data_IF_312545111704
#
_entry.id   IF_312545111704
#
_cell.length_a   1.000
_cell.length_b   1.000
_cell.length_c   1.000
_cell.angle_alpha   90.00
_cell.angle_beta   90.00
_cell.angle_gamma   90.00
#
_symmetry.space_group_name_H-M   'P 1'
#
loop_
_entity.id
_entity.type
_entity.pdbx_description
1 polymer ?
#
# COMPACT_ATOMS: atom_id res chain seq x y z
N UNK A 1 12.17 -23.33 -17.15
CA UNK A 1 14.31 -22.79 -16.57
C UNK A 1 13.74 -21.77 -15.25
N UNK A 2 13.82 -22.74 -14.46
CA UNK A 2 13.42 -22.20 -13.07
C UNK A 2 15.04 -21.33 -12.87
N UNK A 3 14.90 -19.91 -12.34
CA UNK A 3 15.57 -19.14 -11.11
C UNK A 3 14.80 -18.46 -9.87
N UNK A 4 14.87 -19.06 -8.87
CA UNK A 4 14.42 -18.24 -7.50
C UNK A 4 15.82 -18.38 -7.12
N UNK A 5 16.54 -17.28 -7.33
CA UNK A 5 17.84 -17.30 -6.69
C UNK A 5 17.57 -17.33 -5.15
N UNK A 6 18.41 -17.89 -4.31
CA UNK A 6 19.00 -18.08 -3.38
C UNK A 6 19.39 -17.06 -2.34
N UNK A 7 19.34 -15.91 -1.59
CA UNK A 7 20.15 -15.55 -0.72
C UNK A 7 20.71 -16.01 0.45
N UNK A 8 21.78 -16.46 0.10
CA UNK A 8 22.10 -17.01 1.40
C UNK A 8 23.54 -15.63 1.84
N UNK A 9 23.86 -15.52 2.73
CA UNK A 9 24.82 -14.87 3.79
C UNK A 9 25.00 -14.94 5.04
N UNK A 10 26.27 -15.33 5.07
CA UNK A 10 26.72 -15.68 6.56
C UNK A 10 27.10 -14.88 7.33
N UNK A 11 27.16 -15.08 8.78
CA UNK A 11 28.06 -14.78 9.98
C UNK A 11 27.96 -13.21 10.07
N UNK A 12 27.38 -13.20 11.26
CA UNK A 12 27.98 -13.22 12.82
C UNK A 12 27.18 -13.15 14.04
N UNK A 13 27.46 -14.28 14.94
CA UNK A 13 26.92 -13.73 16.30
C UNK A 13 27.92 -12.60 17.14
N UNK A 14 26.50 -11.80 17.65
CA UNK A 14 27.00 -11.19 18.80
C UNK A 14 25.86 -11.44 20.04
N UNK A 15 26.39 -11.46 20.96
CA UNK A 15 25.29 -12.41 21.96
C UNK A 15 25.05 -10.11 23.10
N UNK A 16 23.65 -10.14 22.76
CA UNK A 16 22.99 -9.20 23.28
C UNK A 16 22.32 -9.80 24.51
N UNK A 17 22.70 -8.55 25.93
CA UNK A 17 22.18 -9.25 27.20
C UNK A 17 20.92 -9.31 27.75
N UNK A 18 20.55 -10.27 28.79
CA UNK A 18 19.16 -10.15 29.06
C UNK A 18 18.67 -9.27 29.75
N UNK A 19 17.59 -9.10 30.24
CA UNK A 19 16.53 -8.12 31.14
C UNK A 19 16.95 -6.69 31.60
N UNK A 20 15.67 -6.34 31.82
CA UNK A 20 15.11 -5.29 32.54
C UNK A 20 13.22 -5.29 32.63
N UNK A 21 12.87 -5.65 33.49
CA UNK A 21 11.41 -5.65 33.72
C UNK A 21 10.40 -4.53 34.64
N UNK A 22 9.26 -4.14 33.57
CA UNK A 22 8.32 -3.77 33.61
C UNK A 22 7.64 -2.56 33.22
N UNK A 23 6.88 -2.66 32.35
CA UNK A 23 5.89 -1.20 31.60
C UNK A 23 4.30 -1.81 32.20
N UNK A 24 3.56 -1.08 33.11
CA UNK A 24 2.12 -1.41 33.03
C UNK A 24 2.07 -0.82 31.73
N UNK A 25 1.08 -1.25 30.86
CA UNK A 25 0.31 -0.98 30.20
C UNK A 25 -1.14 -0.41 30.68
N UNK A 26 -1.40 0.91 31.07
CA UNK A 26 -2.50 1.75 30.71
C UNK A 26 -3.32 1.11 30.05
N UNK A 27 -4.81 0.09 30.43
CA UNK A 27 -5.90 0.54 29.48
C UNK A 27 -6.76 1.53 29.25
N UNK A 28 -6.53 1.80 27.89
CA UNK A 28 -7.30 3.32 27.78
C UNK A 28 -8.61 2.63 27.59
N UNK A 29 -9.43 3.98 27.88
CA UNK A 29 -10.92 4.17 27.75
C UNK A 29 -11.57 3.66 26.05
N UNK A 30 -12.16 2.47 27.06
CA UNK A 30 -13.96 2.24 25.47
C UNK A 30 -14.70 2.87 25.68
N UNK A 31 -14.76 3.88 24.49
CA UNK A 31 -15.94 4.61 23.48
C UNK A 31 -16.53 3.91 23.09
N UNK A 32 -17.91 3.44 24.38
CA UNK A 32 -19.20 2.83 23.70
C UNK A 32 -20.00 3.80 22.62
N UNK A 33 -20.17 3.07 21.32
CA UNK A 33 -21.38 3.80 20.74
C UNK A 33 -21.04 3.14 18.94
N UNK A 34 -20.15 1.82 18.25
CA UNK A 34 -19.97 1.44 17.25
C UNK A 34 -21.00 0.24 17.40
N UNK A 35 -21.84 -0.50 16.55
CA UNK A 35 -22.17 -1.84 16.18
C UNK A 35 -20.45 -2.58 16.35
N UNK A 36 -21.25 -3.61 17.24
CA UNK A 36 -20.34 -4.56 18.02
C UNK A 36 -20.09 -5.70 16.65
N UNK A 37 -19.52 -5.03 15.28
CA UNK A 37 -19.19 -6.58 14.21
C UNK A 37 -17.84 -6.66 15.09
N UNK A 38 -17.94 -8.00 15.34
CA UNK A 38 -16.60 -9.22 15.83
C UNK A 38 -15.37 -8.81 15.15
N UNK A 39 -14.37 -8.93 16.06
CA UNK A 39 -12.85 -8.81 15.60
C UNK A 39 -13.30 -9.82 14.21
N UNK A 40 -11.86 -9.58 13.04
CA UNK A 40 -12.36 -10.90 12.40
C UNK A 40 -11.54 -11.94 12.89
N UNK A 41 -11.67 -13.16 12.38
CA UNK A 41 -10.72 -14.30 13.08
C UNK A 41 -9.75 -15.07 12.04
N UNK A 42 -8.54 -14.68 11.89
CA UNK A 42 -7.83 -15.37 10.74
C UNK A 42 -7.82 -16.77 11.23
N UNK A 43 -7.48 -17.55 10.40
CA UNK A 43 -6.97 -18.67 10.11
C UNK A 43 -6.33 -19.25 8.55
N UNK A 44 -5.41 -20.25 8.51
CA UNK A 44 -5.28 -21.14 7.46
C UNK A 44 -6.03 -21.75 7.06
N UNK A 45 -6.32 -21.34 5.55
CA UNK A 45 -7.52 -21.46 4.46
C UNK A 45 -7.53 -23.30 4.49
N UNK A 46 -8.29 -23.89 3.98
CA UNK A 46 -9.06 -24.89 3.54
C UNK A 46 -9.01 -24.96 2.02
N UNK A 47 -8.71 -26.15 1.55
CA UNK A 47 -9.32 -26.45 0.31
C UNK A 47 -10.98 -26.35 0.30
N UNK A 48 -11.82 -25.93 0.79
CA UNK A 48 -12.95 -25.42 0.74
C UNK A 48 -13.24 -23.82 0.75
N UNK A 49 -12.11 -23.31 1.10
CA UNK A 49 -11.65 -21.73 1.01
C UNK A 49 -11.63 -21.03 -0.40
N UNK A 50 -10.94 -22.07 -1.21
CA UNK A 50 -10.35 -21.95 -2.58
C UNK A 50 -11.29 -21.35 -3.60
N UNK A 51 -11.89 -21.83 -3.60
CA UNK A 51 -13.59 -20.81 -4.48
C UNK A 51 -13.60 -19.29 -4.21
N UNK A 52 -13.33 -18.98 -2.69
CA UNK A 52 -13.73 -17.72 -2.61
C UNK A 52 -12.52 -16.69 -2.17
N UNK A 53 -11.37 -17.61 -2.29
CA UNK A 53 -10.35 -16.68 -2.49
C UNK A 53 -9.89 -16.36 -3.68
N UNK A 54 -10.31 -17.10 -4.73
CA UNK A 54 -10.28 -16.56 -6.48
C UNK A 54 -10.92 -15.51 -6.45
N UNK A 55 -12.76 -15.21 -6.25
CA UNK A 55 -13.26 -14.41 -6.11
C UNK A 55 -12.84 -13.22 -5.54
N UNK A 56 -12.47 -13.14 -4.06
CA UNK A 56 -11.92 -11.87 -3.54
C UNK A 56 -10.67 -11.49 -4.20
N UNK A 57 -9.75 -11.98 -5.04
CA UNK A 57 -9.12 -11.69 -5.68
C UNK A 57 -9.04 -11.27 -7.25
N UNK A 58 -10.18 -11.59 -7.85
CA UNK A 58 -10.52 -11.20 -8.99
C UNK A 58 -11.60 -9.97 -8.38
N UNK A 59 -12.48 -9.71 -7.49
CA UNK A 59 -13.34 -8.59 -7.53
C UNK A 59 -11.96 -7.12 -6.49
N UNK A 60 -11.39 -7.62 -5.91
CA UNK A 60 -10.45 -6.33 -5.48
C UNK A 60 -9.37 -5.93 -6.63
N UNK A 61 -8.79 -7.16 -7.18
CA UNK A 61 -7.91 -6.51 -8.74
C UNK A 61 -8.74 -5.34 -9.60
N UNK A 62 -10.27 -6.18 -9.61
CA UNK A 62 -11.01 -4.90 -10.67
C UNK A 62 -11.41 -3.89 -9.78
N UNK A 63 -11.11 -3.95 -8.45
CA UNK A 63 -11.75 -2.95 -8.00
C UNK A 63 -11.14 -1.43 -7.36
N UNK A 64 -9.85 -2.01 -7.33
CA UNK A 64 -8.38 -1.15 -6.63
C UNK A 64 -6.94 -1.02 -7.27
N UNK A 65 -6.86 -2.04 -8.76
CA UNK A 65 -5.81 -1.68 -9.42
C UNK A 65 -5.96 -1.22 -10.25
N UNK A 66 -5.68 -0.49 -11.18
CA UNK A 66 -4.79 -0.17 -12.41
C UNK A 66 -4.62 -0.86 -13.41
N UNK A 67 -5.56 -1.69 -13.84
CA UNK A 67 -4.86 -3.06 -14.43
C UNK A 67 -6.28 -3.21 -15.84
N UNK A 68 -5.45 -3.93 -16.73
CA UNK A 68 -7.06 -4.02 -17.77
C UNK A 68 -7.35 -4.92 -17.31
N UNK A 69 -8.86 -5.58 -18.15
CA UNK A 69 -9.51 -6.17 -17.87
C UNK A 69 -8.51 -7.93 -18.00
N UNK A 70 -7.85 -7.98 -18.81
CA UNK A 70 -7.35 -9.01 -19.80
C UNK A 70 -5.99 -9.23 -18.53
N UNK A 71 -5.32 -8.39 -17.96
CA UNK A 71 -4.38 -8.48 -17.32
C UNK A 71 -4.59 -8.94 -15.83
N UNK A 72 -6.35 -9.03 -15.32
CA UNK A 72 -6.35 -9.22 -14.34
C UNK A 72 -6.93 -10.75 -14.38
N UNK A 73 -7.59 -10.89 -15.78
CA UNK A 73 -8.05 -12.49 -15.89
C UNK A 73 -6.57 -13.43 -15.95
N UNK A 74 -5.23 -12.82 -16.68
CA UNK A 74 -4.41 -13.65 -16.11
C UNK A 74 -3.46 -13.70 -15.20
N UNK A 75 -3.77 -12.92 -14.32
CA UNK A 75 -3.51 -12.89 -12.68
C UNK A 75 -3.61 -13.71 -12.01
N UNK A 76 -5.40 -13.63 -12.15
CA UNK A 76 -6.44 -14.70 -11.18
C UNK A 76 -5.96 -16.13 -11.84
N UNK A 77 -6.30 -16.45 -13.87
CA UNK A 77 -5.42 -18.00 -14.03
C UNK A 77 -3.80 -18.08 -13.66
N UNK A 78 -3.26 -17.66 -13.34
CA UNK A 78 -2.06 -18.22 -13.06
C UNK A 78 -1.57 -18.18 -11.17
N UNK A 79 -2.29 -17.34 -10.62
CA UNK A 79 -1.84 -17.36 -9.42
C UNK A 79 -2.61 -17.48 -8.42
N UNK A 80 -4.47 -17.91 -8.73
CA UNK A 80 -5.55 -17.51 -8.02
C UNK A 80 -6.27 -19.22 -8.98
N UNK A 81 -5.58 -19.51 -9.43
CA UNK A 81 -6.79 -20.51 -10.25
C UNK A 81 -6.59 -22.06 -8.84
N UNK A 82 -7.42 -22.71 -9.17
CA UNK A 82 -7.77 -23.92 -8.29
C UNK A 82 -6.29 -24.74 -8.00
N UNK A 83 -5.74 -25.27 -9.43
CA UNK A 83 -4.62 -25.70 -8.63
C UNK A 83 -2.88 -25.43 -8.60
N UNK A 84 -2.91 -23.70 -8.73
CA UNK A 84 -2.38 -23.07 -8.19
C UNK A 84 -2.32 -23.00 -6.99
N UNK A 85 -3.69 -22.37 -6.11
CA UNK A 85 -4.03 -22.36 -5.04
C UNK A 85 -3.96 -23.21 -4.53
N UNK A 86 -3.97 -24.78 -4.50
CA UNK A 86 -3.68 -25.78 -4.25
C UNK A 86 -2.83 -26.42 -3.58
N UNK A 87 -1.93 -26.19 -5.12
CA UNK A 87 -0.38 -26.59 -4.74
C UNK A 87 0.19 -25.59 -3.43
N UNK A 88 -0.26 -24.43 -3.35
CA UNK A 88 0.45 -23.31 -2.20
C UNK A 88 0.05 -24.08 -0.91
N UNK A 89 -1.59 -24.90 -0.92
CA UNK A 89 -1.98 -25.09 0.50
C UNK A 89 -1.08 -26.99 0.62
N UNK A 90 -0.33 -26.99 -0.05
CA UNK A 90 0.35 -28.49 0.09
C UNK A 90 1.77 -28.09 0.35
N UNK A 91 2.14 -27.01 -0.01
CA UNK A 91 3.93 -26.20 0.54
C UNK A 91 3.71 -25.60 1.88
N UNK A 92 4.83 -26.67 2.53
CA UNK A 92 4.99 -26.29 4.38
C UNK A 92 5.92 -25.11 4.22
N UNK A 93 6.48 -23.85 2.78
CA UNK A 93 7.39 -23.39 3.14
C UNK A 93 6.07 -21.69 2.83
N UNK A 94 5.13 -22.35 2.55
CA UNK A 94 3.86 -20.71 2.10
C UNK A 94 2.99 -21.38 3.05
N UNK A 95 2.06 -20.34 2.97
CA UNK A 95 0.74 -20.47 3.79
C UNK A 95 -0.12 -18.84 3.10
N UNK A 96 -1.39 -19.45 2.68
CA UNK A 96 -2.89 -18.86 2.39
C UNK A 96 -3.65 -18.97 4.16
N UNK A 97 -3.63 -17.63 4.43
CA UNK A 97 -4.52 -16.83 5.50
C UNK A 97 -5.29 -16.49 4.87
N UNK A 98 -6.65 -16.53 5.55
CA UNK A 98 -8.05 -16.42 5.36
C UNK A 98 -8.51 -15.40 6.95
N UNK A 99 -9.63 -14.52 6.38
CA UNK A 99 -9.95 -13.29 7.23
C UNK A 99 -11.70 -14.06 7.41
N UNK A 100 -11.96 -14.46 8.51
CA UNK A 100 -13.67 -14.63 8.49
C UNK A 100 -14.51 -13.41 9.65
N UNK A 101 -15.12 -12.97 9.30
CA UNK A 101 -16.51 -12.21 10.01
C UNK A 101 -17.67 -12.74 10.05
N UNK A 102 -18.20 -12.29 11.24
CA UNK A 102 -19.40 -12.56 11.55
C UNK A 102 -20.51 -12.38 10.79
N UNK A 103 -21.70 -12.95 10.03
CA UNK A 103 -22.55 -12.06 9.06
C UNK A 103 -23.84 -12.44 9.44
N UNK A 104 -24.95 -11.83 9.10
CA UNK A 104 -26.18 -12.69 9.23
C UNK A 104 -26.54 -14.04 9.05
N UNK A 105 -25.65 -14.95 8.21
CA UNK A 105 -25.93 -15.61 7.26
C UNK A 105 -24.74 -16.56 7.95
N UNK A 106 -23.89 -16.02 8.99
CA UNK A 106 -22.56 -17.63 9.93
C UNK A 106 -21.34 -16.58 9.46
N UNK A 107 -20.41 -17.21 9.28
CA UNK A 107 -19.08 -16.82 8.90
C UNK A 107 -18.67 -16.30 7.72
N UNK A 108 -18.17 -15.63 7.32
CA UNK A 108 -18.09 -15.38 5.92
C UNK A 108 -16.48 -14.81 6.10
N UNK A 109 -16.03 -15.32 4.74
CA UNK A 109 -14.61 -15.23 4.01
C UNK A 109 -14.72 -13.38 3.81
N UNK A 110 -14.13 -13.15 4.55
CA UNK A 110 -14.17 -11.49 3.85
C UNK A 110 -12.73 -10.79 3.32
N UNK A 111 -11.82 -12.01 3.46
CA UNK A 111 -10.21 -11.76 2.87
C UNK A 111 -8.96 -12.70 3.13
N UNK A 112 -8.52 -12.81 2.12
CA UNK A 112 -6.80 -13.32 2.48
C UNK A 112 -5.53 -12.92 2.43
N UNK A 113 -5.19 -13.42 3.21
CA UNK A 113 -3.14 -12.91 2.50
C UNK A 113 -2.14 -14.71 2.34
N UNK A 114 -1.34 -14.08 1.21
CA UNK A 114 -0.32 -15.40 0.79
C UNK A 114 0.63 -14.80 1.90
N UNK A 115 1.78 -16.02 2.16
CA UNK A 115 3.27 -15.42 2.81
C UNK A 115 3.66 -16.77 3.06
N UNK A 116 5.20 -16.55 2.46
CA UNK A 116 6.21 -17.65 2.32
C UNK A 116 7.72 -16.94 2.05
N UNK A 117 8.48 -17.36 3.37
CA UNK A 117 9.80 -16.98 3.04
C UNK A 117 10.09 -15.54 3.93
N UNK A 118 9.33 -15.22 5.01
CA UNK A 118 9.05 -13.61 5.08
C UNK A 118 8.64 -12.44 4.33
N UNK A 119 7.87 -13.54 2.83
CA UNK A 119 7.62 -12.01 2.43
C UNK A 119 5.50 -12.29 2.25
N UNK A 120 4.66 -11.62 2.65
CA UNK A 120 3.40 -11.02 2.03
C UNK A 120 3.84 -10.58 0.60
N UNK A 121 3.16 -11.75 -0.25
CA UNK A 121 2.94 -11.19 -1.92
C UNK A 121 1.72 -10.94 -2.09
N UNK A 122 0.78 -11.49 -1.19
CA UNK A 122 -0.66 -11.10 -1.69
C UNK A 122 -1.39 -10.09 -0.43
N UNK A 123 -2.71 -9.60 -0.30
CA UNK A 123 -3.03 -9.32 0.76
C UNK A 123 -4.26 -8.80 0.09
N UNK A 124 -5.09 -9.25 0.58
CA UNK A 124 -6.71 -9.00 -0.23
C UNK A 124 -7.80 -8.63 0.36
N UNK A 125 -8.71 -8.06 0.73
CA UNK A 125 -10.09 -7.94 1.28
C UNK A 125 -11.06 -7.84 0.11
N UNK A 126 -12.23 -7.93 0.71
CA UNK A 126 -13.30 -8.11 -0.15
C UNK A 126 -13.82 -6.70 -0.39
N UNK A 127 -13.93 -5.79 -1.31
CA UNK A 127 -14.10 -4.55 -1.75
C UNK A 127 -15.18 -4.00 -0.76
N UNK A 128 -16.49 -5.32 -0.70
CA UNK A 128 -17.83 -4.73 0.17
C UNK A 128 -17.66 -4.88 1.92
N UNK A 129 -16.62 -5.54 2.19
CA UNK A 129 -16.20 -5.61 3.64
C UNK A 129 -14.70 -4.86 3.43
N UNK A 130 -14.40 -4.12 3.48
CA UNK A 130 -13.58 -2.99 3.81
C UNK A 130 -13.86 -2.11 5.09
N UNK A 131 -13.12 -1.22 5.71
CA UNK A 131 -13.14 -1.06 6.73
C UNK A 131 -13.54 -1.93 8.27
N UNK A 132 -13.64 -2.98 8.14
CA UNK A 132 -13.57 -4.05 9.21
C UNK A 132 -13.19 -4.39 9.92
N UNK A 133 -11.70 -4.14 10.01
CA UNK A 133 -10.37 -4.25 10.11
C UNK A 133 -10.04 -5.57 9.45
N UNK A 134 -10.12 -6.42 8.42
CA UNK A 134 -10.23 -7.38 7.89
C UNK A 134 -8.35 -7.53 7.55
N UNK A 135 -7.94 -6.55 7.05
CA UNK A 135 -6.64 -6.63 6.03
C UNK A 135 -5.46 -6.20 7.75
N UNK A 136 -6.09 -5.41 8.42
CA UNK A 136 -5.47 -5.33 9.75
C UNK A 136 -4.86 -6.86 10.42
N UNK A 137 -6.15 -7.56 10.39
CA UNK A 137 -5.81 -9.09 11.17
C UNK A 137 -5.35 -9.92 10.56
N UNK A 138 -4.85 -9.81 9.16
CA UNK A 138 -3.99 -10.51 8.20
C UNK A 138 -2.51 -10.07 8.33
N UNK A 139 -2.47 -8.83 8.25
CA UNK A 139 -1.44 -8.51 8.49
C UNK A 139 -0.60 -8.60 9.46
N UNK A 140 -1.18 -8.71 10.81
CA UNK A 140 -0.85 -8.70 12.48
C UNK A 140 -0.48 -10.20 12.29
N UNK A 141 -1.01 -10.97 11.93
CA UNK A 141 -0.89 -12.67 12.00
C UNK A 141 -0.21 -13.01 11.16
N UNK A 142 -0.13 -12.64 10.16
CA UNK A 142 1.11 -12.95 9.00
C UNK A 142 2.31 -12.32 9.89
N UNK A 143 2.64 -11.22 10.08
CA UNK A 143 4.10 -11.02 11.05
C UNK A 143 4.20 -11.69 12.75
N UNK A 144 3.63 -11.74 12.77
CA UNK A 144 3.37 -12.98 14.62
C UNK A 144 3.92 -14.20 13.79
N UNK A 145 3.51 -14.82 12.48
CA UNK A 145 4.31 -16.00 12.01
C UNK A 145 5.47 -15.72 11.39
N UNK A 146 5.83 -14.51 11.35
CA UNK A 146 7.18 -13.91 11.12
C UNK A 146 8.46 -13.76 12.29
N UNK A 147 7.72 -13.34 13.66
CA UNK A 147 8.43 -13.35 14.44
C UNK A 147 9.48 -14.42 14.92
N UNK A 148 9.67 -15.14 13.58
CA UNK A 148 11.14 -15.80 14.04
C UNK A 148 12.42 -15.86 13.42
N UNK A 149 12.00 -14.57 12.08
CA UNK A 149 13.18 -14.34 11.16
C UNK A 149 13.51 -13.49 12.06
N UNK A 150 15.21 -13.52 11.85
CA UNK A 150 16.24 -12.14 11.73
C UNK A 150 15.71 -10.94 10.57
N UNK A 151 15.23 -11.36 9.35
CA UNK A 151 15.04 -10.02 8.88
C UNK A 151 13.42 -9.67 8.50
N UNK A 152 12.64 -9.68 9.62
CA UNK A 152 11.03 -9.22 9.81
C UNK A 152 10.28 -9.86 8.90
N UNK A 153 9.16 -9.31 8.21
CA UNK A 153 8.55 -9.88 7.66
C UNK A 153 8.05 -8.90 6.08
N UNK A 154 8.44 -8.73 5.19
CA UNK A 154 8.35 -7.82 4.22
C UNK A 154 7.16 -8.42 3.48
N UNK A 155 6.60 -7.19 2.80
CA UNK A 155 5.52 -7.28 1.85
C UNK A 155 5.46 -6.85 0.51
N UNK A 156 4.88 -6.94 -0.54
CA UNK A 156 5.17 -6.41 -1.60
C UNK A 156 3.85 -5.99 -2.24
N UNK A 157 3.62 -5.21 -3.26
CA UNK A 157 2.57 -4.55 -4.24
C UNK A 157 2.82 -3.99 -5.26
N UNK A 158 2.03 -4.59 -6.41
CA UNK A 158 1.91 -3.77 -7.90
C UNK A 158 1.70 -2.82 -7.68
N UNK A 159 3.11 -1.65 -8.84
CA UNK A 159 2.37 -0.20 -8.54
C UNK A 159 1.17 0.30 -8.98
N UNK A 160 0.62 -0.97 -9.89
CA UNK A 160 -1.07 -0.58 -10.15
C UNK A 160 -1.76 -0.44 -9.06
N UNK A 161 -1.58 -1.09 -7.69
CA UNK A 161 -2.41 -0.53 -6.87
C UNK A 161 -2.38 0.44 -6.28
N UNK A 162 -3.71 0.96 -6.25
CA UNK A 162 -3.83 3.03 -5.75
C UNK A 162 -4.48 2.36 -4.43
N UNK A 163 -4.01 1.33 -3.81
CA UNK A 163 -4.55 1.74 -2.10
C UNK A 163 -3.94 0.91 -1.56
N UNK A 164 -2.40 0.57 -1.86
CA UNK A 164 -1.64 -0.19 -0.90
C UNK A 164 -0.74 0.53 0.34
N UNK A 165 0.15 1.92 -0.40
CA UNK A 165 0.32 2.96 0.00
C UNK A 165 -0.28 3.54 2.05
N UNK A 166 -1.05 3.67 1.72
CA UNK A 166 -2.01 3.91 3.20
C UNK A 166 -1.64 2.44 3.92
N UNK A 167 -1.91 2.00 3.83
CA UNK A 167 -1.86 0.28 4.50
C UNK A 167 -0.66 0.17 5.32
N UNK A 168 -0.02 0.15 4.57
CA UNK A 168 1.91 -0.51 5.07
C UNK A 168 2.25 1.05 5.92
N UNK A 169 2.20 1.89 5.80
CA UNK A 169 2.35 3.50 6.33
C UNK A 169 1.63 3.11 8.02
N UNK A 170 0.58 2.62 7.54
CA UNK A 170 0.38 2.49 9.14
C UNK A 170 0.64 1.52 10.17
N UNK A 171 1.36 0.35 9.15
CA UNK A 171 2.36 -0.67 10.25
C UNK A 171 3.43 0.08 10.20
N UNK A 172 3.67 1.05 10.09
CA UNK A 172 5.57 1.22 10.25
C UNK A 172 6.32 1.08 9.36
N UNK A 173 5.73 0.83 7.90
CA UNK A 173 6.38 -0.18 6.81
C UNK A 173 6.40 0.71 5.84
N UNK A 174 7.97 1.09 5.48
CA UNK A 174 8.23 2.13 4.90
C UNK A 174 8.65 1.26 3.15
N UNK A 175 8.21 1.99 1.96
CA UNK A 175 9.44 1.49 0.64
C UNK A 175 10.72 1.56 0.39
N UNK A 176 11.38 0.21 0.61
CA UNK A 176 13.09 -0.11 0.54
C UNK A 176 13.17 0.14 -0.75
N UNK A 177 12.51 -0.69 -1.77
CA UNK A 177 12.91 -1.55 -2.85
C UNK A 177 11.74 -1.07 -4.27
N UNK A 178 12.27 -1.16 -5.60
CA UNK A 178 10.90 -1.33 -6.52
C UNK A 178 11.76 -2.79 -7.37
N UNK A 179 10.65 -3.55 -7.47
CA UNK A 179 11.50 -5.02 -8.62
C UNK A 179 10.50 -5.00 -9.65
N UNK A 180 11.16 -5.44 -10.42
CA UNK A 180 10.13 -6.06 -11.64
C UNK A 180 9.54 -7.47 -11.65
N UNK A 181 8.24 -7.87 -11.55
CA UNK A 181 7.99 -9.18 -11.49
C UNK A 181 7.51 -10.04 -12.61
N UNK A 182 7.32 -11.09 -12.98
CA UNK A 182 6.68 -12.10 -14.09
C UNK A 182 5.92 -12.36 -14.09
N UNK A 183 4.35 -12.16 -14.42
CA UNK A 183 3.08 -12.90 -14.35
C UNK A 183 3.08 -13.20 -16.00
N UNK A 184 2.44 -14.50 -15.96
CA UNK A 184 2.66 -15.37 -17.26
C UNK A 184 3.53 -14.86 -18.71
N UNK A 185 3.29 -13.50 -19.08
CA UNK A 185 3.75 -13.09 -20.16
C UNK A 185 3.94 -11.58 -20.56
N UNK A 186 3.54 -10.62 -18.97
CA UNK A 186 3.15 -9.78 -18.59
C UNK A 186 4.53 -9.29 -17.15
N UNK A 187 4.95 -8.10 -17.86
CA UNK A 187 6.42 -7.33 -17.30
C UNK A 187 5.55 -6.55 -16.03
N UNK A 188 5.37 -6.38 -14.77
CA UNK A 188 4.72 -5.66 -13.71
C UNK A 188 5.97 -5.11 -12.94
N UNK A 189 5.35 -4.26 -11.96
CA UNK A 189 6.12 -3.79 -11.16
C UNK A 189 6.20 -3.96 -9.66
N UNK A 190 6.65 -4.57 -8.65
CA UNK A 190 5.96 -4.17 -7.12
C UNK A 190 7.04 -3.59 -6.62
N UNK A 191 6.29 -2.64 -5.44
CA UNK A 191 6.67 -1.70 -4.58
C UNK A 191 7.21 -2.89 -3.48
N UNK A 192 8.36 -2.66 -2.86
CA UNK A 192 9.35 -3.60 -1.57
C UNK A 192 8.69 -2.73 -0.18
N UNK A 193 7.96 -3.22 0.49
CA UNK A 193 7.77 -3.00 1.53
C UNK A 193 8.64 -3.54 2.95
N UNK A 194 9.10 -2.88 4.27
CA UNK A 194 9.79 -3.66 5.24
C UNK A 194 9.65 -2.64 6.09
N UNK A 195 9.66 -3.22 7.46
CA UNK A 195 9.94 -2.04 8.92
C UNK A 195 11.25 -1.35 9.26
N UNK A 196 10.36 -0.05 9.32
CA UNK A 196 11.61 1.02 8.92
C UNK A 196 12.67 0.96 9.86
N UNK A 197 12.32 0.23 10.65
CA UNK A 197 14.00 -0.41 11.97
C UNK A 197 14.55 -1.21 11.11
N UNK A 198 14.20 -2.16 10.09
CA UNK A 198 14.70 -3.10 9.09
C UNK A 198 15.86 -2.31 7.72
N UNK A 199 15.60 -1.24 7.75
CA UNK A 199 16.46 -0.36 6.99
C UNK A 199 17.06 -0.16 7.23
N UNK A 200 18.63 -1.02 7.68
CA UNK A 200 19.47 -0.67 8.13
C UNK A 200 20.50 0.15 6.47
N UNK A 201 20.76 1.17 6.75
CA UNK A 201 21.73 1.97 6.14
C UNK A 201 22.63 1.33 5.60
N UNK A 202 22.46 0.62 4.28
CA UNK A 202 23.01 -0.02 3.07
C UNK A 202 23.99 1.05 2.27
N UNK A 203 25.19 1.23 2.92
CA UNK A 203 26.11 1.78 2.59
C UNK A 203 26.40 1.75 0.62
N UNK A 204 25.63 2.44 0.15
CA UNK A 204 25.97 2.93 -1.16
C UNK A 204 25.95 4.84 -1.60
N UNK A 205 26.44 5.02 -0.45
CA UNK A 205 26.89 6.52 -0.43
C UNK A 205 27.74 6.81 -1.63
N UNK A 206 28.01 6.67 -2.99
CA UNK A 206 28.75 6.79 -4.26
C UNK A 206 27.60 7.26 -5.50
N UNK A 207 26.63 7.54 -4.92
CA UNK A 207 26.47 8.34 -6.58
C UNK A 207 25.17 9.41 -6.11
N UNK A 208 24.65 10.14 -4.99
CA UNK A 208 24.67 10.70 -4.17
C UNK A 208 25.27 12.14 -4.13
N UNK A 209 25.07 12.74 -4.88
CA UNK A 209 25.42 14.61 -4.99
C UNK A 209 24.12 14.55 -3.34
N UNK A 210 24.90 14.68 -2.18
CA UNK A 210 24.39 15.23 -1.14
C UNK A 210 24.23 16.59 -0.90
N UNK A 211 22.94 17.30 -0.65
CA UNK A 211 22.31 18.19 -0.14
C UNK A 211 21.30 17.64 0.32
N UNK A 212 21.86 18.40 2.06
CA UNK A 212 20.32 17.98 2.83
C UNK A 212 19.72 18.93 2.81
N UNK A 213 18.38 18.10 2.79
CA UNK A 213 17.11 19.35 2.81
C UNK A 213 15.47 18.43 2.48
N UNK A 214 14.20 18.60 3.24
CA UNK A 214 13.03 18.12 2.80
C UNK A 214 12.89 17.10 1.87
N UNK A 215 11.81 16.56 2.03
CA UNK A 215 10.85 15.60 0.75
C UNK A 215 10.92 16.50 -0.09
N UNK A 216 12.12 16.14 -1.40
CA UNK A 216 11.77 16.74 -2.52
C UNK A 216 10.83 15.76 -3.65
N UNK A 217 9.21 16.01 -3.65
CA UNK A 217 8.73 15.82 -4.45
C UNK A 217 9.11 16.72 -5.77
N UNK A 218 9.15 16.15 -6.59
CA UNK A 218 9.67 17.59 -8.07
C UNK A 218 8.29 17.89 -7.90
N UNK A 219 8.80 19.22 -7.57
CA UNK A 219 8.05 20.61 -7.42
C UNK A 219 8.00 20.81 -9.11
N UNK A 220 8.89 20.78 -9.65
CA UNK A 220 8.69 20.90 -11.13
C UNK A 220 7.63 20.37 -12.43
N UNK A 221 6.90 20.95 -13.08
CA UNK A 221 6.09 20.02 -13.69
C UNK A 221 6.93 19.22 -14.95
N UNK A 222 7.97 19.80 -15.61
CA UNK A 222 8.89 18.94 -16.08
C UNK A 222 9.22 17.74 -15.54
N UNK A 223 9.86 17.66 -14.63
CA UNK A 223 10.21 16.89 -13.19
C UNK A 223 9.39 15.44 -13.70
N UNK A 224 7.94 15.74 -14.07
CA UNK A 224 7.01 14.67 -13.84
C UNK A 224 6.22 14.34 -15.41
N UNK A 225 6.95 14.84 -16.59
CA UNK A 225 6.38 14.57 -17.43
C UNK A 225 4.75 14.78 -17.67
N UNK A 226 4.10 16.16 -17.31
CA UNK A 226 2.83 16.27 -17.40
C UNK A 226 2.47 17.23 -18.59
N UNK A 227 1.66 16.87 -18.92
CA UNK A 227 1.10 18.15 -20.65
C UNK A 227 0.94 19.15 -19.77
N UNK A 228 0.80 19.96 -21.23
CA UNK A 228 0.50 21.71 -20.97
C UNK A 228 -0.49 21.93 -20.38
N UNK A 229 -1.80 21.32 -21.14
CA UNK A 229 -3.54 21.68 -21.02
C UNK A 229 -4.07 20.50 -20.42
N UNK A 230 -5.24 20.44 -20.26
CA UNK A 230 -5.87 18.95 -19.67
C UNK A 230 -7.29 20.14 -20.04
N UNK A 231 -8.46 18.51 -19.90
CA UNK A 231 -9.71 19.13 -19.83
C UNK A 231 -10.33 18.89 -18.74
N UNK A 232 -11.17 19.97 -18.18
CA UNK A 232 -11.68 20.36 -16.88
C UNK A 232 -13.45 20.52 -17.07
N UNK A 233 -14.45 20.05 -16.89
CA UNK A 233 -15.87 20.69 -16.94
C UNK A 233 -15.62 21.10 -18.57
N UNK A 234 -15.57 20.42 -19.21
CA UNK A 234 -15.73 20.49 -20.92
C UNK A 234 -15.44 22.19 -20.98
N UNK A 235 -13.90 22.46 -20.48
CA UNK A 235 -12.98 23.59 -21.05
C UNK A 235 -11.90 22.81 -20.53
N UNK A 236 -10.61 23.34 -22.00
CA UNK A 236 -9.36 23.66 -21.75
C UNK A 236 -9.05 24.27 -20.61
N UNK A 237 -8.15 23.58 -19.92
CA UNK A 237 -7.32 24.18 -18.79
C UNK A 237 -5.77 24.35 -18.82
N UNK A 238 -5.06 25.18 -18.69
CA UNK A 238 -3.66 25.05 -18.45
C UNK A 238 -3.11 24.70 -17.12
N UNK A 239 -1.96 23.88 -17.25
CA UNK A 239 -0.98 23.14 -15.68
C UNK A 239 -0.35 24.22 -15.86
N UNK A 240 0.13 25.05 -14.14
CA UNK A 240 1.19 25.74 -13.94
C UNK A 240 2.20 24.85 -13.81
N UNK A 241 3.60 25.39 -13.44
CA UNK A 241 4.67 24.85 -13.62
C UNK A 241 4.90 24.30 -12.29
N UNK A 242 4.51 24.86 -11.46
CA UNK A 242 4.81 24.56 -9.91
C UNK A 242 3.75 23.35 -9.13
N UNK A 243 4.41 22.36 -8.86
CA UNK A 243 3.29 20.99 -7.65
C UNK A 243 3.51 20.87 -6.29
N UNK A 244 2.34 21.33 -5.86
CA UNK A 244 2.50 21.49 -3.86
C UNK A 244 2.47 19.67 -3.55
N UNK A 245 2.91 19.25 -2.81
CA UNK A 245 2.99 17.72 -2.58
C UNK A 245 2.13 17.58 -1.66
N UNK A 246 1.50 16.57 -2.56
CA UNK A 246 0.36 15.82 -1.69
C UNK A 246 0.45 14.24 -1.14
N UNK A 247 -0.14 14.10 -0.85
CA UNK A 247 -0.05 12.06 0.56
C UNK A 247 0.62 11.16 -0.57
N UNK A 248 -0.08 11.17 -1.79
CA UNK A 248 0.02 10.13 -2.98
C UNK A 248 0.83 10.52 -4.25
N UNK A 249 0.98 12.11 -4.63
CA UNK A 249 1.80 12.64 -5.40
C UNK A 249 0.87 13.99 -5.69
N UNK A 250 2.28 15.02 -6.90
CA UNK A 250 1.69 16.30 -6.47
C UNK A 250 0.41 16.73 -6.87
N UNK A 251 0.11 18.02 -6.30
CA UNK A 251 -1.22 18.70 -7.40
C UNK A 251 -0.68 20.20 -7.88
N UNK A 252 -0.86 19.99 -9.11
CA UNK A 252 -0.67 21.30 -9.69
C UNK A 252 -1.91 22.38 -10.19
N UNK A 253 -1.61 23.32 -9.94
CA UNK A 253 -2.58 24.25 -10.02
C UNK A 253 -3.13 24.43 -11.58
N UNK A 254 -4.16 24.64 -11.87
CA UNK A 254 -4.81 25.15 -13.32
C UNK A 254 -5.35 26.24 -13.16
N UNK A 255 -5.02 26.89 -14.34
CA UNK A 255 -5.30 28.24 -14.89
C UNK A 255 -6.26 28.09 -16.47
N UNK A 256 -7.42 29.03 -16.01
CA UNK A 256 -8.09 29.11 -16.94
C UNK A 256 -7.66 29.87 -18.57
N UNK A 257 -6.47 29.93 -18.36
CA UNK A 257 -5.82 31.18 -19.54
C UNK A 257 -4.24 30.90 -19.40
N UNK A 258 -3.84 30.54 -20.90
CA UNK A 258 -2.40 30.02 -21.00
C UNK A 258 -1.54 31.11 -20.39
N UNK A 259 -1.96 32.33 -19.95
CA UNK A 259 -0.87 33.15 -19.69
C UNK A 259 -0.84 33.01 -17.87
N UNK A 260 -1.37 32.12 -17.54
CA UNK A 260 -1.53 31.36 -16.13
C UNK A 260 -1.60 32.57 -14.72
N UNK A 261 -2.44 33.19 -15.34
CA UNK A 261 -2.97 34.46 -14.62
C UNK A 261 -4.37 34.30 -13.60
N UNK A 262 -5.49 33.15 -14.44
CA UNK A 262 -6.56 33.08 -13.14
C UNK A 262 -6.71 31.96 -13.02
N UNK A 263 -6.63 31.42 -11.56
CA UNK A 263 -6.80 29.93 -11.37
C UNK A 263 -7.76 29.58 -11.38
N UNK A 264 -8.15 28.19 -12.06
CA UNK A 264 -9.36 27.27 -11.86
C UNK A 264 -9.71 26.33 -10.91
N UNK A 265 -8.40 25.58 -10.68
CA UNK A 265 -8.53 24.33 -10.16
C UNK A 265 -7.23 23.70 -9.34
N UNK A 266 -7.41 22.41 -9.06
CA UNK A 266 -6.30 21.63 -9.10
C UNK A 266 -6.46 20.39 -9.89
N UNK A 267 -4.96 19.90 -10.07
CA UNK A 267 -4.59 18.57 -11.59
C UNK A 267 -4.24 17.69 -10.48
N UNK A 268 -4.82 16.53 -10.48
CA UNK A 268 -3.87 15.49 -9.39
C UNK A 268 -3.07 14.23 -9.84
N UNK A 269 -1.66 14.75 -10.11
CA UNK A 269 -0.85 14.71 -10.37
C UNK A 269 -0.44 12.39 -10.40
N UNK A 270 -1.03 12.08 -9.40
CA UNK A 270 -1.25 10.89 -8.97
C UNK A 270 -2.48 9.64 -9.87
N UNK A 271 -3.16 10.63 -10.38
CA UNK A 271 -4.51 10.12 -11.16
C UNK A 271 -4.85 10.78 -12.57
N UNK A 272 -3.87 11.77 -12.66
CA UNK A 272 -4.53 12.76 -14.09
C UNK A 272 -5.91 13.13 -13.89
N UNK A 273 -6.46 13.50 -13.05
CA UNK A 273 -7.58 13.93 -12.38
C UNK A 273 -7.96 15.40 -12.10
N UNK A 274 -9.21 15.91 -12.54
CA UNK A 274 -9.25 17.85 -12.32
C UNK A 274 -10.37 17.33 -11.20
N UNK A 275 -10.54 16.57 -10.96
CA UNK A 275 -11.57 16.23 -9.45
C UNK A 275 -11.22 16.69 -7.99
N UNK A 276 -11.49 17.95 -8.17
CA UNK A 276 -10.17 18.18 -6.61
C UNK A 276 -11.05 19.28 -5.92
N UNK A 277 -11.06 18.81 -5.04
CA UNK A 277 -12.01 19.90 -4.03
C UNK A 277 -10.61 20.54 -3.31
N UNK A 278 -10.99 21.69 -2.93
CA UNK A 278 -10.24 22.73 -2.16
C UNK A 278 -11.19 23.24 -0.08
N UNK A 279 -10.77 22.21 0.48
CA UNK A 279 -11.32 22.45 1.78
C UNK A 279 -11.19 23.64 2.57
N UNK A 280 -11.19 23.87 4.19
CA UNK A 280 -11.10 24.80 4.92
C UNK A 280 -9.70 24.24 5.32
N UNK A 281 -8.59 25.94 5.51
CA UNK A 281 -7.62 25.79 5.71
C UNK A 281 -6.88 25.31 4.21
N UNK A 282 -7.04 25.67 3.37
CA UNK A 282 -6.56 25.32 1.84
C UNK A 282 -5.70 23.83 1.79
N UNK A 283 -6.44 23.06 2.25
CA UNK A 283 -7.01 21.53 2.28
C UNK A 283 -6.90 21.41 0.98
N UNK A 284 -6.24 20.26 0.04
CA UNK A 284 -6.17 20.00 -0.88
C UNK A 284 -6.58 18.57 -0.97
N UNK A 285 -8.03 18.09 -1.45
CA UNK A 285 -8.18 16.61 -1.46
C UNK A 285 -8.91 16.35 -3.18
N UNK A 286 -8.49 15.39 -3.25
CA UNK A 286 -8.47 14.57 -4.78
C UNK A 286 -10.02 13.65 -4.32
N UNK A 287 -10.95 13.97 -5.32
CA UNK A 287 -12.34 13.37 -5.00
C UNK A 287 -12.04 11.97 -5.54
N UNK A 288 -11.43 11.55 -6.88
CA UNK A 288 -10.98 10.78 -7.72
C UNK A 288 -10.33 9.63 -6.81
N UNK A 289 -8.95 10.01 -6.49
CA UNK A 289 -7.81 8.85 -5.85
C UNK A 289 -8.03 9.20 -4.19
N UNK A 290 -8.54 10.32 -3.52
CA UNK A 290 -8.41 10.81 -2.47
C UNK A 290 -7.36 11.28 -1.94
N UNK A 291 -6.63 11.17 -3.26
CA UNK A 291 -4.96 12.00 -2.89
C UNK A 291 -5.19 13.36 -1.81
N UNK A 292 -4.45 13.63 -0.79
CA UNK A 292 -4.69 15.09 0.21
C UNK A 292 -3.31 15.90 0.27
N UNK A 293 -3.53 16.86 -0.32
CA UNK A 293 -2.54 18.32 0.48
C UNK A 293 -2.99 18.56 1.40
N UNK A 294 -2.26 18.81 2.82
CA UNK A 294 -2.41 19.56 4.08
C UNK A 294 -1.15 20.49 4.06
N UNK A 295 -1.44 21.68 4.41
CA UNK A 295 -0.61 22.75 4.30
C UNK A 295 0.23 22.26 5.81
N UNK A 296 1.31 22.54 5.12
CA UNK A 296 2.67 22.30 6.39
C UNK A 296 2.06 23.03 7.74
N UNK A 297 1.96 22.71 8.61
CA UNK A 297 1.35 23.12 9.94
C UNK A 297 2.90 23.89 10.26
N UNK A 298 3.62 25.53 10.19
CA UNK A 298 4.37 25.69 10.68
C UNK A 298 3.76 26.27 12.38
N UNK A 299 3.73 25.80 13.05
CA UNK A 299 3.93 25.55 14.38
C UNK A 299 4.79 26.53 15.21
N UNK A 300 5.14 27.58 14.79
CA UNK A 300 6.34 28.27 15.21
C UNK A 300 6.33 28.18 16.81
N UNK A 301 6.79 27.50 17.86
CA UNK A 301 7.57 27.17 18.90
C UNK A 301 7.62 28.14 19.68
N UNK A 302 7.68 29.15 19.39
CA UNK A 302 8.24 30.61 19.99
C UNK A 302 7.93 31.44 20.84
N UNK A 303 6.68 30.74 21.79
CA UNK A 303 6.36 30.88 22.72
C UNK A 303 5.97 30.35 24.67
N UNK A 304 6.58 29.98 25.09
CA UNK A 304 6.60 30.04 26.27
C UNK A 304 7.94 30.03 27.10
#
# INVERSE_FOLDING_TARGET
>A
MAVREVWRDGRTRRRIPRRVPGLRVRRGHQVEGGLNVADPTVRTAETDDLGRVREIAESSLTSSYALSPNDIETIVEIEFDADALAERLDDDDESLLVAEIEDEDGDLLAGFATYGGGLIDWLHVDPERQGLGVGTALFEHAREKADGSDDGVRAVSLTENTSSGRFFERFDFERVDERETEIGKRELREYVFAPADAVTETEDESERVSDAGESVVPTERDDLNLPDETEADGRTVYLGDEAIAGSEGGFVVTFADEAGTEEYGYFCVNCDSTDVSVGSMDQVKCGNCGNTHKPEQEYDGSYL
#
